data_IF_968961726799
#
_entry.id   IF_968961726799
#
_cell.length_a   1.000
_cell.length_b   1.000
_cell.length_c   1.000
_cell.angle_alpha   90.00
_cell.angle_beta   90.00
_cell.angle_gamma   90.00
#
_symmetry.space_group_name_H-M   'P 1'
#
loop_
_entity.id
_entity.type
_entity.pdbx_description
1 polymer ?
#
# COMPACT_ATOMS: atom_id res chain seq x y z
N UNK A 1 38.93 -29.04 22.43
CA UNK A 1 37.89 -29.23 21.97
C UNK A 1 36.55 -27.55 21.87
N UNK A 2 36.81 -27.36 23.07
CA UNK A 2 36.08 -25.80 23.34
C UNK A 2 37.09 -25.02 22.27
N UNK A 3 38.02 -24.36 21.87
CA UNK A 3 38.15 -23.85 21.21
C UNK A 3 37.65 -24.05 19.74
N UNK A 4 37.93 -24.97 19.47
CA UNK A 4 37.33 -24.87 18.11
C UNK A 4 35.82 -24.30 18.22
N UNK A 5 35.23 -24.80 18.90
CA UNK A 5 33.73 -24.63 18.44
C UNK A 5 33.19 -23.38 19.20
N UNK A 6 34.14 -22.53 19.89
CA UNK A 6 34.39 -21.21 20.33
C UNK A 6 34.69 -20.26 18.43
N UNK A 7 35.58 -20.57 17.88
CA UNK A 7 36.09 -20.27 16.69
C UNK A 7 34.98 -19.72 15.75
N UNK A 8 34.25 -21.11 15.81
CA UNK A 8 33.05 -21.45 14.67
C UNK A 8 31.69 -20.88 14.58
N UNK A 9 31.38 -20.15 16.42
CA UNK A 9 30.34 -19.57 15.98
C UNK A 9 30.77 -17.81 16.08
N UNK A 10 31.96 -17.59 16.30
CA UNK A 10 32.33 -16.34 15.30
C UNK A 10 32.78 -16.37 13.99
N UNK A 11 33.13 -17.06 13.33
CA UNK A 11 33.24 -17.30 11.97
C UNK A 11 31.15 -17.23 11.43
N UNK A 12 30.38 -18.36 12.47
CA UNK A 12 29.17 -18.15 12.02
C UNK A 12 28.66 -16.36 11.77
N UNK A 13 28.84 -16.34 13.10
CA UNK A 13 28.33 -14.50 13.14
C UNK A 13 28.22 -13.53 12.35
N UNK A 14 30.32 -13.76 12.26
CA UNK A 14 30.92 -12.76 10.88
C UNK A 14 30.06 -13.37 9.80
N UNK A 15 29.86 -14.46 8.75
CA UNK A 15 29.55 -14.93 7.82
C UNK A 15 27.80 -14.35 7.76
N UNK A 16 26.90 -14.58 8.96
CA UNK A 16 25.49 -13.62 9.05
C UNK A 16 25.94 -12.42 9.01
N UNK A 17 26.54 -11.34 9.62
CA UNK A 17 26.59 -10.39 9.58
C UNK A 17 27.28 -9.70 8.46
N UNK A 18 27.83 -10.27 7.64
CA UNK A 18 28.41 -10.27 5.94
C UNK A 18 27.06 -10.69 5.09
N UNK A 19 26.86 -11.38 5.24
CA UNK A 19 25.32 -11.93 4.60
C UNK A 19 24.56 -10.55 4.96
N UNK A 20 23.97 -10.28 5.76
CA UNK A 20 22.98 -9.18 5.98
C UNK A 20 23.43 -8.09 5.16
N UNK A 21 24.72 -7.72 5.39
CA UNK A 21 25.10 -6.31 5.19
C UNK A 21 25.25 -6.64 3.54
N UNK A 22 25.24 -7.90 2.92
CA UNK A 22 25.38 -7.86 1.55
C UNK A 22 23.84 -7.75 1.04
N UNK A 23 23.11 -8.43 1.82
CA UNK A 23 21.61 -8.42 0.98
C UNK A 23 21.06 -6.72 1.40
N UNK A 24 21.30 -6.27 2.54
CA UNK A 24 21.32 -4.43 2.34
C UNK A 24 21.93 -3.41 1.41
N UNK A 25 22.95 -3.98 1.41
CA UNK A 25 23.87 -3.43 -0.16
C UNK A 25 23.08 -3.50 -1.27
N UNK A 26 22.47 -4.98 -1.43
CA UNK A 26 21.74 -5.81 -2.86
C UNK A 26 20.26 -5.25 -2.84
N UNK A 27 19.59 -4.95 -1.44
CA UNK A 27 18.51 -4.16 -1.55
C UNK A 27 19.05 -2.76 -1.97
N UNK A 28 19.61 -2.56 -2.63
CA UNK A 28 19.68 -0.57 -3.90
C UNK A 28 18.23 -0.77 -4.38
N UNK A 29 17.14 -0.06 -3.50
CA UNK A 29 15.76 0.06 -3.67
C UNK A 29 16.29 0.98 -4.95
N UNK A 30 15.75 0.69 -6.48
CA UNK A 30 15.77 1.29 -7.32
C UNK A 30 14.65 2.02 -7.45
N UNK A 31 14.92 3.38 -7.67
CA UNK A 31 13.99 4.22 -7.66
C UNK A 31 13.27 4.29 -9.11
N UNK A 32 11.88 4.62 -9.29
CA UNK A 32 11.49 4.25 -10.24
C UNK A 32 11.86 6.20 -11.02
N UNK A 33 11.92 6.01 -12.51
CA UNK A 33 12.27 7.14 -13.08
C UNK A 33 11.85 7.88 -14.29
N UNK A 34 10.00 6.98 -14.40
CA UNK A 34 9.22 7.20 -15.31
C UNK A 34 8.91 8.41 -15.13
N UNK A 35 8.53 8.98 -16.24
CA UNK A 35 7.22 10.37 -16.27
C UNK A 35 6.03 10.01 -15.95
N UNK A 36 5.21 10.42 -15.59
CA UNK A 36 3.19 10.27 -15.74
C UNK A 36 2.72 11.56 -15.51
N UNK A 37 1.94 11.40 -16.71
CA UNK A 37 1.25 12.48 -16.99
C UNK A 37 -0.16 12.21 -15.74
N UNK A 38 0.01 13.15 -14.51
CA UNK A 38 -1.07 13.24 -14.00
C UNK A 38 -1.87 14.15 -13.65
N UNK A 39 -2.22 14.53 -14.95
CA UNK A 39 -3.75 15.12 -15.56
C UNK A 39 -4.82 13.87 -15.45
N UNK A 40 -4.68 12.14 -15.77
CA UNK A 40 -5.26 11.43 -16.16
C UNK A 40 -5.81 11.44 -14.71
N UNK A 41 -5.37 11.42 -13.40
CA UNK A 41 -5.66 10.95 -12.46
C UNK A 41 -6.61 12.18 -11.65
N UNK A 42 -7.95 11.88 -11.15
CA UNK A 42 -9.03 12.55 -10.61
C UNK A 42 -9.15 12.39 -8.81
N UNK A 43 -9.82 13.30 -7.71
CA UNK A 43 -10.25 12.33 -7.09
C UNK A 43 -11.14 11.83 -6.74
N UNK A 44 -10.45 10.59 -5.55
CA UNK A 44 -11.34 9.40 -5.33
C UNK A 44 -10.64 7.78 -6.37
N UNK A 45 -9.54 8.44 -7.15
CA UNK A 45 -8.88 7.26 -8.05
C UNK A 45 -8.05 6.45 -7.38
N UNK A 46 -8.16 5.18 -6.93
CA UNK A 46 -7.81 4.00 -6.57
C UNK A 46 -6.10 3.80 -7.26
N UNK A 47 -4.75 4.29 -6.18
CA UNK A 47 -3.71 4.01 -6.54
C UNK A 47 -3.43 2.45 -6.28
N UNK A 48 -2.48 1.31 -7.05
CA UNK A 48 -2.57 0.37 -6.54
C UNK A 48 -0.55 0.27 -6.81
N UNK A 49 0.12 -0.34 -6.02
CA UNK A 49 1.33 -0.43 -5.97
C UNK A 49 2.01 -1.55 -5.75
N UNK A 50 3.21 -1.65 -6.23
CA UNK A 50 3.97 -3.02 -5.75
C UNK A 50 5.50 -3.12 -6.15
N UNK A 51 5.91 -3.64 -4.61
CA UNK A 51 7.27 -2.93 -4.49
C UNK A 51 8.17 -3.98 -5.26
N UNK A 52 9.89 -4.15 -5.28
CA UNK A 52 10.97 -5.57 -5.30
C UNK A 52 11.10 -5.52 -3.92
N UNK A 53 9.97 -5.60 -3.08
CA UNK A 53 11.02 -5.72 -1.41
C UNK A 53 9.68 -6.87 -0.91
N UNK A 54 10.70 -7.91 0.43
CA UNK A 54 10.10 -9.21 0.76
C UNK A 54 8.45 -9.09 1.28
N UNK A 55 8.24 -7.66 2.13
CA UNK A 55 6.92 -7.53 2.34
C UNK A 55 5.92 -7.31 1.11
N UNK A 56 6.14 -6.21 0.50
CA UNK A 56 5.38 -6.58 -0.63
C UNK A 56 5.36 -7.61 -1.44
N UNK A 57 6.06 -8.40 -1.83
CA UNK A 57 6.27 -10.16 -2.44
C UNK A 57 4.82 -10.65 -1.30
N UNK A 58 4.87 -10.48 0.14
CA UNK A 58 3.98 -11.15 0.87
C UNK A 58 2.72 -10.83 1.14
N UNK A 59 2.39 -9.42 1.02
CA UNK A 59 1.30 -9.11 1.06
C UNK A 59 0.24 -9.37 -0.15
N UNK A 60 0.96 -9.09 -1.35
CA UNK A 60 0.88 -9.53 -2.82
C UNK A 60 0.09 -10.84 -2.74
N UNK A 61 0.77 -11.98 -2.07
CA UNK A 61 0.80 -12.89 -2.05
C UNK A 61 -0.82 -13.58 -1.09
N UNK A 62 -0.71 -13.07 -0.01
CA UNK A 62 -1.86 -13.33 0.97
C UNK A 62 -3.18 -14.14 -0.09
N UNK A 63 -3.48 -13.04 -1.34
CA UNK A 63 -4.56 -13.51 -1.83
C UNK A 63 -4.30 -12.65 -3.36
N UNK A 64 -2.66 -13.75 -4.41
CA UNK A 64 -2.63 -13.82 -5.57
C UNK A 64 -2.57 -12.46 -6.14
N UNK A 65 -2.49 -11.19 -5.61
CA UNK A 65 -2.48 -9.89 -5.90
C UNK A 65 -1.55 -9.36 -6.92
N UNK A 66 -1.70 -8.73 -7.98
CA UNK A 66 -0.65 -8.02 -8.89
C UNK A 66 0.18 -6.91 -7.85
N UNK A 67 -0.37 -6.41 -6.88
CA UNK A 67 -0.25 -5.06 -5.83
C UNK A 67 0.09 -5.44 -5.08
N UNK A 68 0.72 -5.07 -3.54
CA UNK A 68 0.53 -5.05 -2.37
C UNK A 68 0.16 -3.67 -1.58
N UNK A 69 -0.11 -2.76 -2.12
CA UNK A 69 -0.30 -1.64 -1.41
C UNK A 69 -1.14 -0.82 -2.50
N UNK A 70 -2.44 -0.17 -1.72
CA UNK A 70 -3.16 0.92 -2.08
C UNK A 70 -3.15 2.03 -1.42
N UNK A 71 -3.83 3.05 -2.06
CA UNK A 71 -4.20 4.29 -1.72
C UNK A 71 -5.13 5.39 -2.68
N UNK A 72 -5.63 6.31 -2.12
CA UNK A 72 -6.85 7.05 -2.50
C UNK A 72 -6.18 8.48 -3.28
N UNK A 73 -6.33 9.02 -4.08
CA UNK A 73 -5.87 10.28 -4.59
C UNK A 73 -6.93 11.45 -4.35
N UNK A 74 -6.63 12.95 -4.06
CA UNK A 74 -7.24 13.92 -3.61
C UNK A 74 -6.86 15.01 -4.46
N UNK A 75 -7.50 14.93 -5.66
CA UNK A 75 -6.90 16.46 -7.04
C UNK A 75 -7.36 17.74 -6.13
N UNK A 76 -6.78 18.74 -6.19
CA UNK A 76 -7.71 20.18 -5.67
C UNK A 76 -6.72 20.86 -6.55
N UNK A 77 -7.35 21.91 -7.59
CA UNK A 77 -6.78 22.26 -8.70
C UNK A 77 -5.43 21.22 -9.09
N UNK A 78 -4.38 21.90 -9.38
CA UNK A 78 -3.21 21.82 -9.65
C UNK A 78 -2.58 20.01 -8.75
N UNK A 79 -3.25 20.58 -7.59
CA UNK A 79 -2.42 19.86 -6.15
C UNK A 79 -2.94 18.20 -5.80
N UNK A 80 -1.64 17.23 -6.22
CA UNK A 80 -2.43 15.63 -6.51
C UNK A 80 -2.04 15.17 -4.48
N UNK A 81 -2.31 14.74 -4.06
CA UNK A 81 -2.33 14.13 -2.47
C UNK A 81 -2.74 12.77 -2.91
N UNK A 82 -1.81 12.03 -2.27
CA UNK A 82 -2.20 10.54 -1.90
C UNK A 82 -1.89 10.28 -0.64
N UNK A 83 -3.40 9.55 -0.25
CA UNK A 83 -3.83 8.93 0.79
C UNK A 83 -3.55 7.74 1.14
N UNK A 84 -2.56 7.61 2.24
CA UNK A 84 -2.54 5.75 2.50
C UNK A 84 -2.06 5.70 3.91
N UNK A 85 -2.36 4.37 4.31
CA UNK A 85 -2.22 4.08 5.72
C UNK A 85 -0.85 2.91 5.36
N UNK A 86 0.72 3.22 6.56
CA UNK A 86 1.32 2.03 6.84
C UNK A 86 1.79 2.44 7.86
N UNK A 87 2.28 0.95 8.23
CA UNK A 87 2.25 0.93 9.38
C UNK A 87 3.63 1.56 9.44
N UNK A 88 4.21 2.86 10.21
CA UNK A 88 5.59 3.48 10.18
C UNK A 88 6.27 3.31 12.34
N UNK A 89 6.98 3.45 12.29
CA UNK A 89 7.86 3.81 13.89
C UNK A 89 7.37 5.09 14.45
N UNK A 90 7.26 6.35 13.36
CA UNK A 90 6.51 7.02 14.16
C UNK A 90 5.04 7.04 14.12
N UNK A 91 4.41 8.31 14.68
CA UNK A 91 2.91 8.35 15.53
C UNK A 91 1.89 9.00 14.36
N UNK A 92 2.58 8.95 13.39
CA UNK A 92 1.48 9.21 12.38
C UNK A 92 1.37 7.71 11.08
N UNK A 93 0.39 7.22 11.21
CA UNK A 93 0.60 5.95 10.16
C UNK A 93 -0.17 6.37 8.99
N UNK A 94 -1.46 7.12 9.28
CA UNK A 94 -1.59 8.08 7.57
C UNK A 94 -1.10 8.76 7.04
N UNK A 95 -0.80 8.92 5.48
CA UNK A 95 0.61 9.31 5.00
C UNK A 95 -0.38 10.17 3.88
N UNK A 96 0.08 11.16 3.52
CA UNK A 96 -0.37 12.04 2.25
C UNK A 96 1.09 12.86 2.17
N UNK A 97 1.07 11.75 0.68
CA UNK A 97 2.30 11.88 0.20
C UNK A 97 2.09 12.42 -1.43
N UNK A 98 3.15 12.45 -1.95
CA UNK A 98 3.02 13.27 -3.70
C UNK A 98 2.66 11.61 -4.52
N UNK A 99 2.12 11.55 -5.84
CA UNK A 99 2.71 10.45 -6.78
C UNK A 99 3.73 10.10 -6.93
N UNK A 100 4.86 10.61 -6.94
CA UNK A 100 5.97 10.11 -7.11
C UNK A 100 6.29 9.67 -6.04
N UNK A 101 6.43 10.23 -4.39
CA UNK A 101 6.84 9.30 -3.38
C UNK A 101 6.08 8.31 -3.09
N UNK A 102 4.79 7.57 -3.49
CA UNK A 102 4.43 7.02 -3.21
C UNK A 102 4.74 5.36 -4.36
N UNK A 103 5.36 6.06 -5.29
CA UNK A 103 5.51 5.04 -6.69
C UNK A 103 6.89 5.01 -6.68
N UNK A 104 7.88 5.76 -5.73
CA UNK A 104 9.22 5.88 -5.87
C UNK A 104 10.08 4.75 -6.01
N UNK A 105 9.77 3.36 -5.14
CA UNK A 105 9.82 2.33 -5.07
C UNK A 105 8.95 1.04 -5.98
N UNK A 106 8.02 1.36 -6.53
CA UNK A 106 6.97 0.36 -7.03
C UNK A 106 7.51 -0.33 -8.18
N UNK A 107 7.98 -1.34 -8.98
CA UNK A 107 7.69 -2.10 -10.20
C UNK A 107 6.63 -2.43 -10.83
N UNK A 108 5.25 -1.85 -10.25
CA UNK A 108 4.41 -2.10 -10.69
C UNK A 108 3.21 -0.83 -10.38
N UNK A 109 2.51 -0.48 -11.32
CA UNK A 109 1.80 0.77 -10.59
C UNK A 109 0.07 0.36 -11.63
N UNK A 110 -1.23 1.14 -10.77
CA UNK A 110 -2.05 0.65 -11.71
C UNK A 110 -3.13 1.92 -10.98
N UNK A 111 -3.98 2.52 -11.77
CA UNK A 111 -5.00 3.18 -11.08
C UNK A 111 -6.47 3.17 -11.71
N UNK A 112 -7.45 2.88 -10.56
CA UNK A 112 -8.99 2.64 -10.83
C UNK A 112 -9.38 3.53 -11.08
N UNK A 113 -10.66 3.51 -11.18
CA UNK A 113 -11.97 4.36 -11.04
C UNK A 113 -13.08 3.89 -10.90
N UNK A 114 -14.02 4.38 -9.69
CA UNK A 114 -15.37 3.89 -9.69
C UNK A 114 -16.21 4.41 -10.69
N UNK A 115 -16.89 4.06 -11.07
CA UNK A 115 -18.16 4.36 -12.18
C UNK A 115 -18.87 5.27 -11.54
N UNK A 116 -19.08 5.40 -10.05
CA UNK A 116 -19.97 6.43 -9.74
C UNK A 116 -19.02 7.89 -9.88
N UNK A 117 -19.94 8.98 -10.15
CA UNK A 117 -19.49 10.07 -9.74
C UNK A 117 -18.78 10.45 -7.86
N UNK A 118 -17.59 11.09 -7.94
CA UNK A 118 -17.30 11.28 -6.72
C UNK A 118 -17.74 12.95 -6.22
N UNK A 119 -18.43 12.82 -5.20
CA UNK A 119 -18.73 13.93 -4.07
C UNK A 119 -17.61 15.06 -4.05
N UNK A 120 -17.23 15.67 -4.14
CA UNK A 120 -15.38 16.04 -4.15
C UNK A 120 -15.42 16.86 -3.09
N UNK A 121 -16.46 17.73 -2.32
CA UNK A 121 -16.55 17.75 -1.06
C UNK A 121 -16.38 17.11 -0.16
N UNK A 122 -17.55 15.97 -0.68
CA UNK A 122 -17.55 14.73 0.61
C UNK A 122 -16.10 14.17 0.96
N UNK A 123 -15.57 14.04 -0.34
CA UNK A 123 -14.21 13.15 0.17
C UNK A 123 -13.17 14.11 0.40
N UNK A 124 -12.81 15.46 0.45
CA UNK A 124 -12.57 16.21 1.00
C UNK A 124 -12.69 16.17 2.50
N UNK A 125 -13.81 16.22 3.21
CA UNK A 125 -14.82 16.25 4.64
C UNK A 125 -13.65 15.03 5.03
N UNK A 126 -14.06 13.87 4.28
CA UNK A 126 -13.99 12.19 5.23
C UNK A 126 -12.41 12.20 5.15
N UNK A 127 -11.62 12.97 4.48
CA UNK A 127 -10.02 12.67 4.67
C UNK A 127 -9.54 13.73 5.60
N UNK A 128 -10.30 15.25 5.71
CA UNK A 128 -9.74 16.03 6.83
C UNK A 128 -10.07 15.31 8.05
N UNK A 129 -11.51 14.87 8.05
CA UNK A 129 -11.45 13.68 9.16
C UNK A 129 -10.69 12.92 10.12
N UNK A 130 -9.98 12.14 9.00
CA UNK A 130 -9.40 11.32 9.16
C UNK A 130 -7.97 11.90 9.54
N UNK A 131 -7.15 12.75 8.99
CA UNK A 131 -6.07 13.73 9.91
C UNK A 131 -5.93 13.91 10.58
N UNK A 132 -7.47 14.91 11.10
CA UNK A 132 -7.94 15.46 12.66
C UNK A 132 -7.59 14.09 13.49
N UNK A 133 -8.49 12.97 12.95
CA UNK A 133 -8.92 11.97 14.10
C UNK A 133 -6.91 10.94 14.34
N UNK A 134 -6.27 11.74 13.19
CA UNK A 134 -4.86 10.62 13.73
C UNK A 134 -5.12 9.13 13.76
N UNK A 135 -5.59 8.75 12.48
CA UNK A 135 -6.18 7.11 12.55
C UNK A 135 -4.67 6.39 12.57
N UNK A 136 -4.86 5.34 13.01
CA UNK A 136 -3.62 3.87 13.96
C UNK A 136 -3.98 2.97 12.25
N UNK A 137 -2.41 2.31 12.34
CA UNK A 137 -1.97 1.15 11.52
C UNK A 137 -2.38 0.25 12.30
N UNK A 138 -3.80 -1.17 11.67
CA UNK A 138 -4.24 -1.89 12.34
C UNK A 138 -2.93 -3.16 11.81
N UNK A 139 -2.49 -3.54 12.83
CA UNK A 139 -0.98 -4.23 13.13
C UNK A 139 -1.61 -5.68 13.04
N UNK A 140 -3.16 -6.10 13.38
CA UNK A 140 -3.32 -7.65 13.56
C UNK A 140 -4.77 -7.84 12.59
N UNK A 141 -5.44 -6.59 11.75
CA UNK A 141 -5.57 -7.13 10.57
C UNK A 141 -7.00 -7.52 11.18
N UNK A 142 -7.65 -6.71 12.25
CA UNK A 142 -9.18 -7.02 12.22
C UNK A 142 -9.68 -5.94 11.68
N UNK A 143 -11.29 -6.32 11.49
CA UNK A 143 -12.46 -5.69 10.81
C UNK A 143 -13.13 -4.99 11.52
N UNK A 144 -13.20 -5.06 13.34
CA UNK A 144 -13.70 -4.80 13.73
C UNK A 144 -13.20 -4.29 15.20
N UNK A 145 -12.37 -3.14 14.58
CA UNK A 145 -11.61 -2.42 15.65
C UNK A 145 -11.35 -0.38 14.81
N UNK A 146 -10.80 0.65 16.16
CA UNK A 146 -10.81 1.71 15.37
C UNK A 146 -9.55 1.80 14.41
N UNK A 147 -8.82 1.61 14.65
CA UNK A 147 -8.02 0.98 13.02
C UNK A 147 -8.11 0.66 11.94
N UNK A 148 -6.99 0.79 11.03
CA UNK A 148 -7.29 0.38 9.32
C UNK A 148 -6.10 0.13 8.86
N UNK A 149 -6.09 -1.01 8.37
CA UNK A 149 -4.96 -1.21 7.02
C UNK A 149 -5.16 -0.39 5.50
N UNK A 150 -4.25 -0.41 4.74
CA UNK A 150 -4.26 -0.10 3.80
C UNK A 150 -5.69 -0.01 2.80
N UNK A 151 -6.51 -1.25 2.59
CA UNK A 151 -7.50 -1.88 2.02
C UNK A 151 -8.68 -1.65 2.98
N UNK A 152 -9.07 -1.53 4.22
CA UNK A 152 -10.00 -1.40 5.02
C UNK A 152 -9.88 0.75 4.97
N UNK A 153 -8.85 1.43 4.86
CA UNK A 153 -9.12 2.78 4.84
C UNK A 153 -10.10 2.96 3.78
N UNK A 154 -9.50 2.87 2.48
CA UNK A 154 -10.49 2.46 1.21
C UNK A 154 -11.67 2.34 1.47
N UNK A 155 -11.85 0.70 1.75
CA UNK A 155 -13.50 0.42 1.95
C UNK A 155 -13.97 1.22 2.84
N UNK A 156 -13.41 1.81 3.70
CA UNK A 156 -14.01 2.65 4.88
C UNK A 156 -14.68 4.25 4.07
N UNK A 157 -13.84 4.77 3.63
CA UNK A 157 -14.06 6.33 2.58
C UNK A 157 -14.87 5.48 1.68
N UNK A 158 -15.30 4.64 0.54
CA UNK A 158 -15.84 4.74 -0.44
C UNK A 158 -17.73 4.09 0.43
N UNK A 159 -17.37 3.17 1.30
CA UNK A 159 -18.24 3.08 2.33
C UNK A 159 -18.99 4.30 2.78
N UNK A 160 -18.85 5.46 3.34
CA UNK A 160 -19.01 6.38 3.73
C UNK A 160 -19.33 7.70 2.55
N UNK A 161 -18.96 7.57 0.94
CA UNK A 161 -19.15 8.12 0.09
C UNK A 161 -20.14 7.49 -0.46
N UNK A 162 -20.36 6.32 -0.36
CA UNK A 162 -21.25 5.53 -1.55
C UNK A 162 -22.60 4.98 -0.64
N UNK A 163 -22.25 4.70 0.26
CA UNK A 163 -23.04 3.77 1.60
C UNK A 163 -22.74 2.09 0.89
N UNK A 164 -21.66 1.76 0.08
CA UNK A 164 -21.27 0.21 -0.39
C UNK A 164 -19.89 0.22 -0.04
N UNK A 165 -19.56 -1.17 0.04
CA UNK A 165 -18.77 -1.51 0.60
C UNK A 165 -17.78 -1.82 -1.26
N UNK A 166 -16.40 -1.27 -1.01
CA UNK A 166 -15.61 -1.68 -2.14
C UNK A 166 -15.34 -2.91 -2.46
N UNK A 167 -15.24 -3.87 -2.16
CA UNK A 167 -14.37 -5.25 -1.80
C UNK A 167 -15.71 -6.36 -2.38
N UNK A 168 -15.62 -7.18 -2.69
CA UNK A 168 -16.37 -8.08 -3.77
C UNK A 168 -16.84 -9.07 -2.48
N UNK A 169 -15.48 -9.52 -1.35
CA UNK A 169 -15.44 -10.48 -0.96
C UNK A 169 -14.56 -10.53 0.58
N UNK A 170 -14.79 -11.17 1.67
CA UNK A 170 -13.48 -11.08 2.79
C UNK A 170 -12.81 -11.99 2.05
N UNK A 171 -11.65 -11.95 2.18
CA UNK A 171 -10.82 -13.53 2.06
C UNK A 171 -10.42 -14.12 3.81
N UNK A 172 -10.43 -15.18 3.64
CA UNK A 172 -9.46 -15.63 4.98
C UNK A 172 -8.03 -16.05 4.84
N UNK A 173 -7.23 -15.57 6.18
CA UNK A 173 -6.09 -15.82 6.23
C UNK A 173 -5.37 -15.87 7.69
N UNK A 174 -4.69 -16.80 7.93
CA UNK A 174 -4.12 -17.24 9.70
C UNK A 174 -5.70 -17.21 10.37
N UNK A 175 -6.61 -17.79 10.09
CA UNK A 175 -7.79 -17.52 10.70
C UNK A 175 -8.65 -16.64 11.32
N UNK A 176 -8.26 -15.18 10.47
CA UNK A 176 -8.97 -14.09 10.37
C UNK A 176 -9.43 -14.09 8.82
N UNK A 177 -10.90 -13.27 8.57
CA UNK A 177 -11.34 -12.42 7.63
C UNK A 177 -10.67 -10.57 7.44
N UNK A 178 -10.31 -10.98 6.35
CA UNK A 178 -9.92 -9.27 6.01
C UNK A 178 -10.58 -8.99 4.29
N UNK A 179 -10.37 -7.77 4.28
CA UNK A 179 -10.27 -7.14 2.35
C UNK A 179 -8.73 -7.01 2.05
N UNK A 180 -8.70 -8.25 1.00
CA UNK A 180 -7.42 -8.23 0.52
C UNK A 180 -7.30 -7.23 -0.85
N UNK A 181 -6.26 -6.68 -1.19
CA UNK A 181 -6.32 -6.12 -2.60
C UNK A 181 -7.22 -6.72 -3.97
N UNK A 182 -7.45 -7.76 -3.62
CA UNK A 182 -7.81 -8.59 -5.18
C UNK A 182 -9.25 -8.72 -4.81
N UNK A 183 -9.30 -8.84 -3.40
CA UNK A 183 -10.91 -8.25 -3.04
C UNK A 183 -11.93 -7.09 -3.73
N UNK A 184 -10.80 -5.90 -3.23
CA UNK A 184 -11.39 -4.68 -3.95
C UNK A 184 -11.21 -5.16 -5.54
N UNK A 185 -10.42 -5.26 -6.40
CA UNK A 185 -10.06 -5.43 -7.61
C UNK A 185 -11.05 -6.47 -8.18
N UNK A 186 -11.89 -7.13 -7.59
CA UNK A 186 -12.91 -7.84 -8.23
C UNK A 186 -14.03 -7.31 -8.33
N UNK A 187 -14.17 -5.50 -7.84
CA UNK A 187 -15.33 -4.94 -7.94
C UNK A 187 -15.82 -4.83 -9.48
N UNK A 188 -16.60 -5.02 -9.99
CA UNK A 188 -17.20 -5.01 -11.02
C UNK A 188 -17.38 -3.17 -11.69
N UNK A 189 -17.58 -2.51 -10.64
CA UNK A 189 -17.39 -0.76 -10.66
C UNK A 189 -16.40 -0.05 -10.59
N UNK A 190 -15.20 -0.87 -10.54
CA UNK A 190 -13.90 -0.46 -11.34
C UNK A 190 -13.36 -0.56 -12.50
N UNK A 191 -12.80 0.61 -12.81
CA UNK A 191 -12.48 0.63 -14.25
C UNK A 191 -11.34 0.89 -14.05
N UNK A 192 -10.33 -0.16 -14.75
CA UNK A 192 -8.81 0.49 -15.41
C UNK A 192 -8.46 1.87 -15.63
N UNK A 193 -7.92 2.71 -15.07
CA UNK A 193 -7.37 3.48 -16.33
C UNK A 193 -6.33 3.55 -16.91
N UNK A 194 -5.09 3.00 -15.93
CA UNK A 194 -3.78 2.85 -16.70
C UNK A 194 -3.43 1.19 -15.91
N UNK A 195 -2.22 0.51 -16.19
CA UNK A 195 -1.42 -0.28 -15.33
C UNK A 195 -0.14 -0.11 -16.61
N UNK A 196 0.78 0.18 -15.12
CA UNK A 196 2.24 0.07 -15.66
C UNK A 196 3.25 -0.72 -15.08
N UNK A 197 4.24 -1.58 -15.62
CA UNK A 197 5.16 -2.22 -14.91
C UNK A 197 6.13 -1.94 -15.37
N UNK A 198 7.49 -1.10 -14.51
CA UNK A 198 8.73 -0.30 -14.12
C UNK A 198 9.15 -1.68 -14.54
N UNK A 199 10.04 -2.15 -15.36
CA UNK A 199 10.82 -3.25 -16.20
C UNK A 199 12.39 -3.00 -15.51
N UNK A 200 13.37 -3.72 -15.14
CA UNK A 200 14.24 -4.08 -15.15
C UNK A 200 14.77 -3.76 -16.35
N UNK A 201 15.49 -2.32 -16.64
CA UNK A 201 17.10 -2.18 -16.80
C UNK A 201 17.94 -2.68 -15.99
#
# INVERSE_FOLDING_TARGET
MKNKLFLSLIVASLLIYLASNLFEKKISKKENQQSFDLNIIKSGDIIFRKERNFLSNMFSNIDKSKYSHIAIALKVGENLKIYHIESNSEKDDLKIDTFEKFTKFASKIAVYRYNKEIDSEKIIQILEEYEKNKIEFDIDFELENDKLYCTELINDIYLKLFNENIYSYLYQFYGKQGITINGILKNKNLQEILEISIDKN
#
